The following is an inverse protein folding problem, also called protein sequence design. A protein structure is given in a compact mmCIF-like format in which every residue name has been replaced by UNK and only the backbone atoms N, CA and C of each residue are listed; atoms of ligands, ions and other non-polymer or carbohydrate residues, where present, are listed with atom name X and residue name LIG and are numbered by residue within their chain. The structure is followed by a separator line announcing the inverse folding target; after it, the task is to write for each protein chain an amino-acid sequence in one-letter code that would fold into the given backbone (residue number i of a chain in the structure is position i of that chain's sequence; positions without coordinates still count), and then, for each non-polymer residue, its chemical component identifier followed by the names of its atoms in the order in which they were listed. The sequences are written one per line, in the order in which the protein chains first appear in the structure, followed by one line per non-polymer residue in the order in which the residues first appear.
data_IF_336321431109
#
_entry.id   IF_336321431109
#
_cell.length_a   1.000
_cell.length_b   1.000
_cell.length_c   1.000
_cell.angle_alpha   90.00
_cell.angle_beta   90.00
_cell.angle_gamma   90.00
#
_symmetry.space_group_name_H-M   'P 1'
#
loop_
_entity.id
_entity.type
_entity.pdbx_description
1 polymer ?
#
# COMPACT_ATOMS: atom_id res chain seq x y z
N UNK A 1 -7.08 -24.24 -3.59
CA UNK A 1 -6.39 -24.24 -1.96
C UNK A 1 -7.38 -23.35 -0.88
N UNK A 2 -7.79 -23.60 -0.11
CA UNK A 2 -8.68 -22.52 1.19
C UNK A 2 -8.07 -20.86 1.09
N UNK A 3 -8.57 -20.17 1.39
CA UNK A 3 -7.64 -19.05 1.48
C UNK A 3 -6.43 -18.84 2.46
N UNK A 4 -7.10 -19.68 3.74
CA UNK A 4 -6.23 -19.64 5.15
C UNK A 4 -4.80 -20.31 4.64
N UNK A 5 -4.96 -20.96 3.74
CA UNK A 5 -3.22 -21.36 3.66
C UNK A 5 -2.16 -20.72 3.54
N UNK A 6 -2.92 -19.45 2.49
CA UNK A 6 -1.47 -18.37 2.04
C UNK A 6 -1.35 -17.32 2.92
N UNK A 7 -1.98 -17.22 4.10
CA UNK A 7 -1.44 -16.71 5.41
C UNK A 7 -0.56 -16.86 6.26
N UNK A 8 0.63 -15.97 6.37
CA UNK A 8 1.61 -16.22 7.55
C UNK A 8 1.26 -16.02 8.69
N UNK A 9 2.21 -16.30 9.67
CA UNK A 9 1.71 -16.34 11.00
C UNK A 9 2.58 -15.37 11.65
N UNK A 10 4.01 -14.87 10.95
CA UNK A 10 5.02 -13.70 11.37
C UNK A 10 5.52 -13.46 10.00
N UNK A 11 6.48 -11.94 9.80
CA UNK A 11 7.16 -12.03 8.97
C UNK A 11 8.17 -12.86 8.26
N UNK A 12 9.06 -13.32 9.32
CA UNK A 12 9.95 -14.50 8.68
C UNK A 12 9.50 -15.31 7.85
N UNK A 13 7.59 -15.88 8.37
CA UNK A 13 7.39 -16.88 7.54
C UNK A 13 6.91 -16.56 6.19
N UNK A 14 6.47 -15.28 6.09
CA UNK A 14 5.93 -14.75 4.80
C UNK A 14 6.78 -14.19 4.26
N UNK A 15 7.94 -13.80 4.46
CA UNK A 15 9.64 -13.46 3.68
C UNK A 15 9.92 -15.13 3.37
N UNK A 16 10.30 -16.07 3.96
CA UNK A 16 10.47 -17.33 3.99
C UNK A 16 9.64 -18.06 2.44
N UNK A 17 8.26 -18.12 2.53
CA UNK A 17 7.16 -18.44 1.56
C UNK A 17 7.02 -17.73 0.02
N UNK A 18 7.69 -16.25 -0.14
CA UNK A 18 7.95 -15.85 -0.78
C UNK A 18 9.33 -15.93 -1.92
N UNK A 19 10.48 -16.24 -1.47
CA UNK A 19 11.80 -16.91 -1.49
C UNK A 19 11.37 -18.13 -2.18
N UNK A 20 10.84 -19.02 -1.40
CA UNK A 20 10.31 -20.87 -1.62
C UNK A 20 9.42 -20.12 -3.35
N UNK A 21 8.59 -19.29 -3.10
CA UNK A 21 7.63 -19.46 -4.47
C UNK A 21 8.61 -18.78 -5.39
N UNK A 22 9.27 -18.17 -5.27
CA UNK A 22 10.56 -17.35 -6.42
C UNK A 22 11.20 -18.40 -7.39
N UNK A 23 11.63 -19.51 -6.51
CA UNK A 23 11.69 -20.87 -6.74
C UNK A 23 11.21 -21.48 -7.66
N UNK A 24 9.87 -22.34 -6.73
CA UNK A 24 8.64 -22.56 -7.31
C UNK A 24 8.54 -22.14 -9.24
N UNK A 25 8.58 -20.90 -9.68
CA UNK A 25 8.76 -20.04 -10.34
C UNK A 25 10.03 -20.32 -11.66
N UNK A 26 10.51 -20.26 -10.82
CA UNK A 26 12.30 -20.88 -11.74
C UNK A 26 12.02 -22.12 -12.16
N UNK A 27 11.41 -23.24 -11.00
CA UNK A 27 11.04 -24.85 -12.13
C UNK A 27 10.28 -24.81 -12.71
N UNK A 28 9.17 -24.28 -12.73
CA UNK A 28 7.83 -23.98 -13.43
C UNK A 28 8.39 -23.53 -14.78
N UNK A 29 9.73 -23.02 -15.17
CA UNK A 29 10.26 -22.54 -16.19
C UNK A 29 10.73 -20.76 -16.39
N UNK A 30 10.06 -20.25 -15.74
CA UNK A 30 9.91 -18.82 -15.67
C UNK A 30 11.04 -18.09 -15.59
N UNK A 31 11.70 -16.92 -16.23
CA UNK A 31 12.66 -16.37 -15.55
C UNK A 31 12.34 -15.71 -14.60
N UNK A 32 12.88 -15.90 -13.52
CA UNK A 32 12.72 -15.07 -12.15
C UNK A 32 14.17 -14.66 -11.71
N UNK A 33 14.16 -12.93 -11.26
CA UNK A 33 15.31 -12.71 -10.65
C UNK A 33 14.57 -12.06 -9.02
N UNK A 34 15.95 -12.34 -8.12
CA UNK A 34 15.20 -11.75 -7.04
C UNK A 34 15.86 -11.22 -6.37
N UNK A 35 15.54 -10.45 -5.28
CA UNK A 35 16.51 -9.32 -4.28
C UNK A 35 15.87 -8.97 -3.15
N UNK A 36 16.99 -8.88 -2.30
CA UNK A 36 16.22 -8.75 -0.70
C UNK A 36 17.02 -7.31 -0.39
N UNK A 37 16.15 -6.10 -0.10
CA UNK A 37 16.80 -5.09 0.05
C UNK A 37 16.41 -4.90 1.38
N UNK A 38 17.63 -5.00 2.39
CA UNK A 38 17.89 -4.64 4.10
C UNK A 38 17.82 -3.77 4.44
N UNK A 39 16.68 -3.51 4.97
CA UNK A 39 16.47 -2.02 5.53
C UNK A 39 16.99 -1.56 7.05
N UNK A 40 18.10 -2.27 7.01
CA UNK A 40 19.01 -2.41 8.76
C UNK A 40 18.09 -2.45 9.46
N UNK A 41 17.22 -3.29 9.89
CA UNK A 41 16.33 -3.12 11.33
C UNK A 41 16.13 -4.70 11.24
N UNK A 42 15.47 -5.29 12.47
CA UNK A 42 15.28 -6.37 13.04
C UNK A 42 13.75 -6.48 13.45
N UNK A 43 13.47 -7.75 13.33
CA UNK A 43 12.01 -8.23 13.52
C UNK A 43 11.92 -8.75 14.99
N UNK A 44 10.88 -9.07 15.74
CA UNK A 44 10.81 -9.65 17.14
C UNK A 44 11.54 -10.75 17.25
N UNK A 45 12.36 -11.61 16.35
CA UNK A 45 12.97 -12.48 16.56
C UNK A 45 14.92 -12.38 16.83
N UNK A 46 14.94 -11.32 16.16
CA UNK A 46 15.92 -10.98 16.10
C UNK A 46 16.64 -11.12 13.94
N UNK A 47 15.58 -11.25 13.06
CA UNK A 47 15.70 -11.39 12.36
C UNK A 47 15.35 -10.08 11.22
N UNK A 48 16.86 -10.49 10.20
CA UNK A 48 16.88 -8.99 9.27
C UNK A 48 15.30 -8.53 9.05
N UNK A 49 15.04 -7.22 8.55
CA UNK A 49 14.32 -7.14 7.85
C UNK A 49 14.57 -6.74 6.14
N UNK A 50 13.76 -7.30 5.60
CA UNK A 50 14.01 -6.86 4.11
C UNK A 50 12.54 -6.07 3.34
N UNK A 51 12.72 -5.83 2.25
CA UNK A 51 12.09 -5.46 0.78
C UNK A 51 12.44 -6.37 0.12
N UNK A 52 11.45 -7.52 -0.02
CA UNK A 52 11.87 -8.45 -0.86
C UNK A 52 11.39 -8.41 -2.30
N UNK A 53 11.68 -8.19 -3.41
CA UNK A 53 11.63 -7.89 -4.62
C UNK A 53 11.93 -9.04 -5.54
N UNK A 54 10.60 -9.18 -6.54
CA UNK A 54 10.90 -10.13 -7.31
C UNK A 54 10.32 -9.68 -8.82
N UNK A 55 11.13 -10.60 -9.77
CA UNK A 55 10.44 -9.72 -11.31
C UNK A 55 10.56 -11.58 -12.47
N UNK A 56 9.67 -10.86 -12.56
CA UNK A 56 9.20 -12.92 -13.26
C UNK A 56 8.76 -12.41 -14.50
N UNK A 57 9.72 -12.84 -15.83
CA UNK A 57 9.37 -12.77 -16.83
C UNK A 57 10.60 -11.52 -17.18
N UNK A 58 10.00 -10.58 -18.66
CA UNK A 58 11.38 -9.71 -18.72
C UNK A 58 10.83 -8.70 -19.34
N UNK A 59 11.76 -7.43 -18.42
CA UNK A 59 11.52 -6.27 -18.36
C UNK A 59 11.65 -5.00 -19.77
N UNK A 60 12.48 -6.23 -21.21
CA UNK A 60 12.52 -5.57 -21.89
C UNK A 60 11.17 -5.35 -23.18
N UNK A 61 10.16 -6.26 -22.43
CA UNK A 61 9.10 -6.10 -23.32
C UNK A 61 8.88 -4.32 -23.36
N UNK A 62 9.38 -3.62 -21.84
CA UNK A 62 8.82 -2.26 -21.77
C UNK A 62 7.20 -2.50 -21.32
N UNK A 63 6.58 -3.78 -20.65
CA UNK A 63 5.31 -3.58 -20.08
C UNK A 63 5.69 -4.44 -18.61
N UNK A 64 4.99 -3.84 -17.66
CA UNK A 64 4.97 -4.14 -16.17
C UNK A 64 4.04 -4.20 -15.74
N UNK A 65 3.42 -5.16 -14.98
CA UNK A 65 2.83 -5.16 -13.84
C UNK A 65 3.35 -5.51 -12.49
N UNK A 66 3.34 -4.14 -11.69
CA UNK A 66 3.78 -3.87 -10.79
C UNK A 66 3.21 -4.55 -9.23
N UNK A 67 3.30 -5.15 -8.56
CA UNK A 67 2.57 -5.68 -7.41
C UNK A 67 2.99 -5.67 -6.09
N UNK A 68 2.88 -4.25 -5.61
CA UNK A 68 2.88 -3.95 -3.99
C UNK A 68 1.83 -4.42 -2.75
N UNK A 69 2.45 -4.49 -1.83
CA UNK A 69 2.08 -5.07 -0.66
C UNK A 69 2.46 -4.74 0.63
N UNK A 70 1.67 -4.22 2.17
CA UNK A 70 1.86 -4.25 3.16
C UNK A 70 2.96 -2.52 3.15
N UNK A 71 2.60 -1.68 2.14
CA UNK A 71 2.51 -0.16 2.70
C UNK A 71 2.06 0.18 4.03
N UNK A 72 1.02 -0.23 4.58
CA UNK A 72 0.21 -0.23 5.77
C UNK A 72 0.88 -1.66 6.53
N UNK A 73 1.86 -1.70 7.35
CA UNK A 73 2.47 -3.31 7.40
C UNK A 73 1.82 -4.38 7.65
N UNK A 74 1.17 -4.01 8.80
CA UNK A 74 -0.07 -5.23 9.12
C UNK A 74 -0.80 -5.44 8.19
N UNK A 75 -1.08 -4.91 7.32
CA UNK A 75 -2.26 -5.17 5.98
C UNK A 75 -0.52 -6.43 4.75
N UNK A 76 0.60 -6.16 5.27
CA UNK A 76 1.69 -6.97 3.93
C UNK A 76 0.78 -8.40 4.64
N UNK A 77 0.40 -9.09 5.51
CA UNK A 77 0.13 -10.74 5.34
C UNK A 77 -1.07 -10.49 4.28
N UNK A 78 -2.37 -10.18 4.30
CA UNK A 78 -3.18 -10.04 3.84
C UNK A 78 -2.77 -10.06 1.91
N UNK A 79 -1.64 -9.12 1.73
CA UNK A 79 -1.20 -8.85 0.42
C UNK A 79 0.17 -9.71 0.00
N UNK A 80 0.60 -10.70 1.35
CA UNK A 80 1.59 -11.17 1.12
C UNK A 80 1.01 -12.69 0.31
N UNK A 81 -0.68 -12.85 0.98
CA UNK A 81 -1.08 -13.93 1.01
C UNK A 81 -1.41 -14.31 -0.82
N UNK A 82 -2.39 -13.07 -1.08
CA UNK A 82 -2.47 -12.49 -2.50
C UNK A 82 -1.44 -13.10 -3.20
N UNK A 83 -0.56 -12.19 -3.21
CA UNK A 83 1.14 -12.56 -4.04
C UNK A 83 1.09 -13.90 -3.95
N UNK A 84 1.40 -14.48 -2.78
CA UNK A 84 1.59 -16.32 -2.93
C UNK A 84 0.33 -16.93 -4.10
N UNK A 85 -0.39 -16.73 -3.62
CA UNK A 85 -1.73 -17.21 -4.46
C UNK A 85 -1.26 -17.24 -6.31
N UNK A 86 -1.06 -15.18 -6.47
CA UNK A 86 -0.94 -15.44 -7.70
C UNK A 86 -0.05 -15.92 -8.09
N UNK A 87 1.67 -16.33 -7.69
CA UNK A 87 2.59 -17.04 -7.95
C UNK A 87 2.53 -18.10 -7.94
N UNK A 88 1.67 -18.84 -6.94
CA UNK A 88 1.44 -20.31 -7.95
C UNK A 88 0.62 -20.70 -8.48
N UNK A 89 -0.41 -20.01 -9.00
CA UNK A 89 -1.10 -19.55 -10.07
C UNK A 89 -0.19 -19.81 -11.57
N UNK A 90 0.61 -18.82 -11.25
CA UNK A 90 2.01 -18.51 -12.61
C UNK A 90 2.56 -19.83 -12.92
N UNK A 91 2.71 -20.17 -11.85
CA UNK A 91 3.41 -21.75 -11.62
C UNK A 91 2.97 -23.01 -12.55
N UNK A 92 1.43 -22.42 -12.94
CA UNK A 92 0.61 -23.89 -13.39
C UNK A 92 0.56 -22.91 -15.04
N UNK A 93 1.25 -21.24 -15.67
CA UNK A 93 1.04 -21.26 -16.62
C UNK A 93 2.60 -21.19 -17.07
N UNK A 94 2.38 -21.27 -19.20
CA UNK A 94 3.29 -21.36 -19.89
C UNK A 94 4.30 -19.78 -19.57
N UNK A 95 5.68 -19.88 -19.90
CA UNK A 95 6.71 -18.66 -19.52
C UNK A 95 6.76 -18.07 -20.32
N UNK A 96 6.25 -16.40 -19.99
CA UNK A 96 6.25 -15.43 -20.70
C UNK A 96 7.16 -14.31 -20.99
N UNK A 97 7.02 -13.74 -21.88
CA UNK A 97 8.23 -12.69 -22.25
C UNK A 97 7.66 -11.07 -23.07
N UNK A 98 6.47 -11.19 -22.80
CA UNK A 98 5.65 -10.22 -23.57
C UNK A 98 5.77 -9.20 -22.72
N UNK A 99 5.56 -9.46 -21.39
CA UNK A 99 5.45 -8.65 -20.22
C UNK A 99 6.01 -8.90 -18.74
N UNK A 100 6.63 -8.06 -18.09
CA UNK A 100 6.97 -8.70 -16.52
C UNK A 100 6.54 -8.19 -15.60
N UNK A 101 6.57 -8.91 -14.83
CA UNK A 101 5.54 -8.61 -12.81
C UNK A 101 6.76 -8.71 -12.43
N UNK A 102 6.32 -7.10 -11.61
CA UNK A 102 7.42 -7.02 -10.36
C UNK A 102 6.47 -7.11 -9.44
N UNK A 103 7.15 -7.89 -7.84
CA UNK A 103 6.60 -7.99 -7.00
C UNK A 103 7.19 -7.36 -5.97
N UNK A 104 6.98 -6.78 -4.84
CA UNK A 104 7.27 -6.49 -3.68
C UNK A 104 6.24 -6.47 -2.16
N UNK A 105 7.49 -7.09 -1.48
CA UNK A 105 7.02 -8.00 -0.70
C UNK A 105 8.09 -7.66 0.41
N UNK A 106 7.88 -6.98 1.40
CA UNK A 106 6.51 -5.96 1.75
C UNK A 106 6.82 -4.67 1.75
N UNK A 107 6.46 -3.23 1.48
CA UNK A 107 7.42 -2.05 1.45
C UNK A 107 7.48 -1.53 2.92
N UNK A 108 6.98 -1.94 4.20
CA UNK A 108 7.31 -1.72 5.56
C UNK A 108 7.17 -2.96 6.06
N UNK A 109 8.49 -4.10 5.90
CA UNK A 109 8.73 -4.84 6.55
C UNK A 109 8.62 -4.93 8.34
N UNK A 110 8.92 -3.61 8.96
CA UNK A 110 8.94 -3.72 10.28
C UNK A 110 7.23 -3.48 10.77
N UNK A 111 6.48 -2.42 9.82
CA UNK A 111 5.52 -2.45 10.54
C UNK A 111 4.41 -4.04 10.17
N UNK A 112 4.88 -5.01 9.26
CA UNK A 112 4.09 -6.21 9.37
C UNK A 112 4.84 -7.00 10.18
N UNK A 113 6.48 -6.99 10.79
CA UNK A 113 6.94 -8.46 12.06
C UNK A 113 6.24 -7.38 12.90
N UNK A 114 6.23 -6.00 13.36
CA UNK A 114 6.14 -5.71 15.20
C UNK A 114 4.53 -5.59 14.35
N UNK A 115 2.93 -6.41 13.85
CA UNK A 115 1.85 -5.91 13.79
C UNK A 115 1.12 -4.59 13.83
N UNK A 116 1.84 -3.77 12.86
CA UNK A 116 1.75 -2.22 12.99
C UNK A 116 1.22 -1.54 11.61
N UNK A 117 0.66 -0.52 11.46
CA UNK A 117 0.11 0.52 10.43
C UNK A 117 1.83 1.13 9.76
N UNK A 118 2.24 1.81 10.53
CA UNK A 118 3.51 2.41 10.55
C UNK A 118 4.96 1.80 10.22
N UNK A 119 5.80 2.40 10.06
CA UNK A 119 7.17 2.04 10.06
C UNK A 119 8.01 1.87 11.31
N UNK A 120 9.23 1.82 11.41
CA UNK A 120 9.78 2.32 12.47
C UNK A 120 10.14 3.32 13.71
N UNK A 121 9.75 4.16 12.12
CA UNK A 121 10.08 5.50 12.86
C UNK A 121 8.59 6.45 13.37
N UNK A 122 7.64 5.50 12.94
CA UNK A 122 5.73 5.60 13.19
C UNK A 122 5.16 6.46 12.22
N UNK A 123 6.07 6.52 11.31
CA UNK A 123 5.34 6.75 9.39
C UNK A 123 4.69 6.04 8.73
N UNK A 124 3.37 6.29 8.19
CA UNK A 124 2.82 6.17 7.32
C UNK A 124 3.32 6.21 5.59
N UNK A 125 3.50 5.09 5.83
CA UNK A 125 4.42 4.96 4.46
C UNK A 125 3.68 5.60 3.37
N UNK A 126 2.12 5.14 3.35
CA UNK A 126 1.23 5.56 2.30
C UNK A 126 0.80 7.40 2.56
N UNK A 127 1.73 7.91 3.48
CA UNK A 127 1.95 9.34 2.83
C UNK A 127 3.57 10.13 3.14
N UNK A 128 5.09 9.19 3.26
CA UNK A 128 5.89 9.41 2.65
C UNK A 128 6.64 9.68 1.11
N UNK A 129 5.52 9.15 -0.09
CA UNK A 129 6.11 9.26 -1.15
C UNK A 129 5.18 10.45 -1.86
N UNK A 130 6.07 11.71 -1.17
CA UNK A 130 5.55 13.12 -1.67
C UNK A 130 6.02 13.41 -3.11
N UNK A 131 5.25 14.35 -3.60
CA UNK A 131 5.86 14.53 -5.08
C UNK A 131 6.98 15.29 -5.14
N UNK A 132 7.38 15.26 -6.14
CA UNK A 132 8.79 16.57 -6.44
C UNK A 132 8.13 17.96 -5.71
N UNK A 133 7.29 18.99 -6.20
CA UNK A 133 6.60 19.78 -5.50
C UNK A 133 6.00 20.35 -4.20
N UNK A 134 6.05 18.77 -3.55
CA UNK A 134 5.30 18.91 -2.16
C UNK A 134 6.55 18.85 -1.26
N UNK A 135 6.22 18.94 0.27
CA UNK A 135 7.69 19.17 1.49
C UNK A 135 6.81 18.45 2.26
N UNK A 136 7.21 18.20 3.21
CA UNK A 136 7.23 17.48 4.33
C UNK A 136 6.92 18.30 5.51
N UNK A 137 5.82 18.89 5.72
CA UNK A 137 5.38 20.66 5.98
C UNK A 137 4.58 20.62 6.26
N UNK A 138 3.66 20.85 7.36
CA UNK A 138 2.12 21.75 7.48
C UNK A 138 1.55 19.98 8.09
N UNK A 139 0.13 20.42 7.84
CA UNK A 139 -1.08 19.90 8.29
C UNK A 139 -2.27 19.86 7.59
N UNK A 140 -3.22 19.25 7.64
CA UNK A 140 -4.46 19.34 7.18
C UNK A 140 -5.37 20.89 7.62
N UNK A 141 -5.91 21.55 6.23
CA UNK A 141 -6.84 22.35 7.11
C UNK A 141 -7.83 22.13 8.08
N UNK A 142 -8.10 22.47 9.53
CA UNK A 142 -8.75 22.25 10.79
C UNK A 142 -7.74 21.35 11.29
N UNK A 143 -6.89 20.22 11.34
CA UNK A 143 -6.19 19.71 12.03
C UNK A 143 -6.07 19.58 13.31
N UNK A 144 -5.70 21.16 13.80
CA UNK A 144 -5.56 21.51 14.47
C UNK A 144 -6.88 21.25 15.77
N UNK A 145 -8.21 21.44 14.81
CA UNK A 145 -8.98 21.54 15.77
C UNK A 145 -9.52 20.21 16.41
N UNK A 146 -9.28 19.36 15.84
CA UNK A 146 -9.33 17.64 15.83
C UNK A 146 -8.42 16.92 16.82
N UNK A 147 -6.89 17.59 16.62
CA UNK A 147 -5.53 16.93 16.96
C UNK A 147 -5.75 15.58 18.11
N UNK A 148 -6.45 16.94 19.45
CA UNK A 148 -6.63 16.35 20.82
C UNK A 148 -7.18 14.78 20.39
N UNK A 149 -8.59 15.24 19.58
CA UNK A 149 -9.45 13.97 19.64
C UNK A 149 -8.77 12.81 19.14
N UNK A 150 -8.25 12.97 18.20
CA UNK A 150 -7.60 11.62 16.94
C UNK A 150 -6.10 10.94 17.96
N UNK A 151 -5.52 11.94 18.31
CA UNK A 151 -4.40 11.67 19.28
C UNK A 151 -4.67 11.45 20.36
N UNK A 152 -4.90 10.73 20.94
CA UNK A 152 -5.15 10.67 22.44
C UNK A 152 -3.72 10.34 23.51
N UNK A 153 -3.57 11.39 24.24
CA UNK A 153 -2.28 11.21 25.27
C UNK A 153 -1.98 9.73 25.90
N UNK A 154 -2.99 9.31 26.34
CA UNK A 154 -3.25 7.83 27.00
C UNK A 154 -4.14 7.21 26.49
N UNK A 155 -4.10 5.65 26.47
CA UNK A 155 -4.84 4.89 25.75
C UNK A 155 -6.28 5.00 26.20
N UNK A 156 -7.49 5.29 25.55
CA UNK A 156 -8.77 5.13 26.63
C UNK A 156 -9.08 3.86 26.96
N UNK A 157 -10.35 4.66 28.00
CA UNK A 157 -10.66 3.40 28.96
C UNK A 157 -11.61 2.40 28.04
N UNK A 158 -11.29 1.23 28.47
CA UNK A 158 -12.24 0.11 28.27
C UNK A 158 -13.75 0.37 27.77
N UNK A 159 -13.84 1.65 28.49
CA UNK A 159 -15.94 2.24 28.06
C UNK A 159 -15.63 2.96 28.10
N UNK A 160 -15.07 3.53 27.12
CA UNK A 160 -15.13 5.05 26.45
C UNK A 160 -17.01 5.87 25.84
N UNK A 161 -17.39 6.03 26.83
CA UNK A 161 -18.37 6.42 26.77
C UNK A 161 -18.81 8.08 26.00
N UNK A 162 -17.92 8.85 26.08
CA UNK A 162 -18.11 9.86 25.53
C UNK A 162 -17.17 10.27 24.15
N UNK A 163 -16.31 9.21 23.47
CA UNK A 163 -15.81 8.81 22.32
C UNK A 163 -17.19 9.66 21.29
N UNK A 164 -18.23 8.78 21.74
CA UNK A 164 -19.34 8.43 20.40
C UNK A 164 -19.79 10.35 20.23
N UNK A 165 -19.62 11.34 21.76
CA UNK A 165 -20.45 11.97 21.73
C UNK A 165 -19.67 13.07 21.19
N UNK A 166 -18.28 13.06 21.72
CA UNK A 166 -17.65 14.23 20.88
C UNK A 166 -17.13 13.77 19.90
N UNK A 167 -16.70 13.20 19.23
CA UNK A 167 -17.39 12.59 17.58
C UNK A 167 -18.40 13.35 16.59
N UNK A 168 -20.06 13.01 18.03
CA UNK A 168 -21.50 13.86 17.24
C UNK A 168 -20.58 15.54 17.08
N UNK A 169 -20.50 15.62 18.25
CA UNK A 169 -20.27 16.87 18.49
C UNK A 169 -19.53 17.52 16.95
N UNK A 170 -17.99 16.68 16.96
CA UNK A 170 -17.15 17.31 16.07
C UNK A 170 -17.72 17.39 14.67
N UNK A 171 -18.67 16.23 14.30
CA UNK A 171 -19.12 15.94 12.97
C UNK A 171 -20.30 17.24 12.51
N UNK A 172 -20.95 17.48 14.17
CA UNK A 172 -21.90 18.98 13.67
C UNK A 172 -21.55 19.82 13.47
N UNK A 173 -20.19 20.19 14.36
CA UNK A 173 -19.73 21.52 14.06
C UNK A 173 -18.98 21.68 12.84
N UNK A 174 -18.17 20.46 12.46
CA UNK A 174 -17.12 20.62 11.06
C UNK A 174 -17.49 19.96 9.53
N UNK A 175 -18.68 19.08 9.93
CA UNK A 175 -19.16 18.33 8.90
C UNK A 175 -18.09 16.78 8.86
N UNK A 176 -19.26 15.88 8.55
CA UNK A 176 -18.62 14.34 8.42
C UNK A 176 -17.78 14.27 7.51
N UNK A 177 -17.57 14.23 6.63
CA UNK A 177 -16.50 14.81 5.00
C UNK A 177 -15.62 15.55 5.33
N UNK A 178 -15.54 16.88 5.97
CA UNK A 178 -14.19 17.61 6.46
C UNK A 178 -13.51 16.89 7.56
N UNK A 179 -13.95 16.19 8.48
CA UNK A 179 -13.53 15.55 9.57
C UNK A 179 -12.69 14.37 8.98
N UNK A 180 -13.42 13.56 7.99
CA UNK A 180 -12.47 12.64 7.37
C UNK A 180 -11.61 12.37 6.42
N UNK A 181 -11.49 13.93 5.68
CA UNK A 181 -10.44 14.39 5.00
C UNK A 181 -9.31 14.79 6.08
N UNK A 182 -9.78 15.80 6.85
CA UNK A 182 -8.62 16.19 8.11
C UNK A 182 -7.74 14.67 8.77
N UNK A 183 -8.30 14.18 8.92
CA UNK A 183 -8.16 12.49 9.48
C UNK A 183 -6.87 12.00 8.40
N UNK A 184 -7.34 11.53 7.30
CA UNK A 184 -6.90 10.47 6.24
C UNK A 184 -6.05 11.79 5.63
N UNK A 185 -6.06 12.68 5.00
CA UNK A 185 -5.30 13.46 4.11
C UNK A 185 -3.95 13.20 4.49
N UNK A 186 -3.13 13.11 5.80
CA UNK A 186 -1.87 12.80 6.24
C UNK A 186 -1.36 14.33 6.96
N UNK A 187 -0.51 14.36 7.66
CA UNK A 187 -0.04 15.38 8.00
C UNK A 187 1.89 15.62 8.82
N UNK A 188 2.47 16.41 8.57
CA UNK A 188 3.83 16.17 8.76
C UNK A 188 4.33 16.75 9.88
N UNK A 189 3.89 17.86 10.82
CA UNK A 189 4.30 18.11 12.28
C UNK A 189 4.43 17.45 13.44
N UNK A 190 3.54 16.62 13.61
CA UNK A 190 3.29 15.76 14.68
C UNK A 190 3.81 14.25 14.62
N UNK A 191 5.67 13.98 14.70
CA UNK A 191 5.73 12.81 14.70
C UNK A 191 4.51 11.21 15.51
N UNK A 192 4.24 11.84 16.14
CA UNK A 192 3.77 10.73 17.72
C UNK A 192 2.09 10.74 17.17
N UNK A 193 1.16 11.34 16.58
CA UNK A 193 0.21 11.52 15.68
C UNK A 193 -0.24 10.33 14.38
N UNK A 194 -1.47 9.63 14.84
CA UNK A 194 -1.40 8.85 13.71
C UNK A 194 -1.43 10.04 11.96
N UNK A 195 -0.88 9.05 10.90
CA UNK A 195 -1.32 9.08 9.57
C UNK A 195 0.28 10.81 9.39
N UNK A 196 0.97 10.46 10.49
CA UNK A 196 2.51 11.54 10.29
C UNK A 196 3.63 10.77 8.69
N UNK A 197 3.29 11.56 8.01
CA UNK A 197 4.31 11.25 6.76
C UNK A 197 5.56 10.94 6.64
N UNK A 198 6.49 11.64 7.79
CA UNK A 198 7.58 11.74 8.44
C UNK A 198 8.20 13.50 8.07
N UNK A 199 9.42 13.52 8.50
CA UNK A 199 10.47 15.16 7.95
C UNK A 199 11.14 14.62 6.54
N UNK A 200 11.20 13.32 5.78
CA UNK A 200 11.89 13.13 4.68
C UNK A 200 11.91 12.24 4.29
N UNK A 201 12.07 11.38 2.56
CA UNK A 201 11.87 10.31 2.70
C UNK A 201 12.25 8.78 3.54
N UNK A 202 11.44 7.94 3.93
CA UNK A 202 12.05 6.96 4.73
C UNK A 202 13.43 6.12 4.16
N UNK A 203 14.28 5.62 4.99
CA UNK A 203 15.27 4.66 4.40
C UNK A 203 14.38 3.27 3.70
N UNK A 204 13.47 2.80 3.92
CA UNK A 204 12.94 1.61 3.44
C UNK A 204 12.46 1.68 2.05
N UNK A 205 12.15 2.93 1.77
CA UNK A 205 11.21 3.61 1.01
C UNK A 205 12.26 4.17 -0.34
N UNK A 206 13.42 4.77 0.36
CA UNK A 206 14.66 5.15 -0.39
C UNK A 206 15.53 3.97 -0.94
N UNK A 207 15.54 2.93 -0.25
CA UNK A 207 16.32 1.49 -1.02
C UNK A 207 15.06 1.04 -2.24
N UNK A 208 14.12 1.09 -2.10
CA UNK A 208 13.08 0.99 -3.23
C UNK A 208 12.98 1.70 -4.12
N UNK A 209 13.32 2.73 -3.98
CA UNK A 209 12.97 3.53 -5.36
C UNK A 209 14.38 3.45 -5.70
N UNK A 210 15.59 3.59 -5.47
CA UNK A 210 17.10 2.99 -5.74
C UNK A 210 17.09 2.39 -6.63
N UNK A 211 15.96 0.69 -6.14
CA UNK A 211 16.32 -0.19 -6.72
C UNK A 211 15.07 0.08 -8.37
N UNK A 212 13.99 0.82 -8.14
CA UNK A 212 13.03 0.83 -9.30
C UNK A 212 13.74 1.62 -10.69
N UNK A 213 14.82 2.70 -10.07
CA UNK A 213 15.04 3.79 -10.74
C UNK A 213 16.09 2.70 -12.08
N UNK A 214 16.80 1.65 -11.60
CA UNK A 214 17.52 0.80 -12.45
C UNK A 214 16.68 -0.43 -13.26
N UNK A 215 15.65 -0.83 -12.33
CA UNK A 215 14.67 -1.38 -13.14
C UNK A 215 13.74 -1.15 -13.97
N UNK A 216 13.25 0.27 -14.03
CA UNK A 216 12.31 0.82 -14.95
C UNK A 216 13.17 1.55 -16.06
N UNK A 217 14.17 1.64 -16.26
CA UNK A 217 14.65 2.42 -17.23
C UNK A 217 14.01 1.89 -18.88
N UNK A 218 13.86 0.43 -18.92
CA UNK A 218 13.62 0.26 -20.36
C UNK A 218 11.46 0.03 -20.34
N UNK A 219 11.47 0.22 -19.16
CA UNK A 219 9.69 -0.17 -18.81
C UNK A 219 8.73 1.41 -19.33
N UNK A 220 8.00 1.03 -20.40
CA UNK A 220 7.05 2.75 -20.85
C UNK A 220 5.69 2.22 -20.16
N UNK A 221 5.30 1.04 -20.29
CA UNK A 221 4.02 0.91 -19.75
C UNK A 221 3.66 0.24 -18.27
N UNK A 222 3.65 1.11 -17.17
CA UNK A 222 3.23 0.38 -15.75
C UNK A 222 1.50 -0.04 -15.29
N UNK A 223 1.09 -0.94 -14.90
CA UNK A 223 0.11 -1.52 -14.56
C UNK A 223 0.59 -1.59 -12.74
N UNK A 224 0.20 -0.86 -12.08
CA UNK A 224 0.47 -0.79 -10.78
C UNK A 224 -1.23 -0.89 -9.59
N UNK A 225 -0.73 -2.17 -9.07
CA UNK A 225 -1.72 -2.60 -8.31
C UNK A 225 -0.92 -2.71 -6.83
N UNK A 226 -1.52 -1.93 -5.82
CA UNK A 226 -1.05 -1.75 -4.33
C UNK A 226 -2.32 -2.48 -3.39
N UNK A 227 -1.87 -3.65 -2.81
CA UNK A 227 -2.80 -4.32 -1.95
C UNK A 227 -2.76 -3.46 -0.21
N UNK A 228 -4.14 -3.67 -0.11
CA UNK A 228 -4.30 -3.07 0.88
C UNK A 228 -5.85 -3.47 1.59
N UNK A 229 -6.17 -3.06 2.86
CA UNK A 229 -7.69 -4.26 3.44
C UNK A 229 -7.95 -2.93 4.18
N UNK A 230 -9.11 -3.19 4.32
CA UNK A 230 -10.36 -2.33 5.49
C UNK A 230 -10.87 -1.47 4.96
N UNK A 231 -11.38 -1.19 4.21
CA UNK A 231 -12.40 -0.12 2.91
C UNK A 231 -13.11 -0.95 2.24
N UNK A 232 -14.69 -1.09 2.51
CA UNK A 232 -15.51 -1.56 1.43
C UNK A 232 -16.32 -2.70 2.46
N UNK A 233 -16.95 -3.54 1.69
CA UNK A 233 -18.22 -4.24 2.48
C UNK A 233 -17.57 -5.99 2.88
N UNK A 234 -17.23 -6.29 4.19
CA UNK A 234 -16.54 -7.66 4.59
C UNK A 234 -16.50 -8.45 3.66
N UNK A 235 -15.35 -8.94 2.93
CA UNK A 235 -15.09 -10.09 2.04
C UNK A 235 -15.61 -9.24 0.36
N UNK A 236 -15.61 -8.00 0.20
CA UNK A 236 -15.83 -7.51 -0.93
C UNK A 236 -14.37 -6.77 -1.47
N UNK A 237 -14.10 -7.26 -2.65
CA UNK A 237 -12.28 -6.11 -2.85
C UNK A 237 -13.36 -5.50 -4.42
N UNK A 238 -12.19 -4.42 -3.77
CA UNK A 238 -12.61 -3.15 -4.60
C UNK A 238 -11.59 -2.43 -4.97
N UNK A 239 -11.26 -2.71 -6.37
CA UNK A 239 -9.94 -1.43 -7.17
C UNK A 239 -10.30 0.29 -7.15
N UNK A 240 -9.79 0.88 -6.25
CA UNK A 240 -9.62 1.90 -6.37
C UNK A 240 -9.00 2.47 -7.32
N UNK A 241 -9.15 3.91 -7.98
CA UNK A 241 -8.45 4.30 -8.91
C UNK A 241 -8.46 5.44 -8.78
N UNK A 242 -7.61 6.29 -9.12
CA UNK A 242 -7.34 7.80 -8.96
C UNK A 242 -8.57 8.78 -9.71
N UNK A 243 -9.05 9.91 -9.05
CA UNK A 243 -9.82 10.88 -9.22
C UNK A 243 -9.68 11.60 -10.90
N UNK A 244 -7.83 11.14 -10.94
CA UNK A 244 -7.74 11.78 -12.55
C UNK A 244 -7.63 10.72 -13.24
N UNK A 245 -7.98 9.72 -13.61
CA UNK A 245 -8.25 8.64 -14.66
C UNK A 245 -9.55 9.01 -15.69
N UNK A 246 -9.01 8.76 -16.54
CA UNK A 246 -10.10 9.23 -17.77
C UNK A 246 -10.84 8.37 -18.05
N UNK A 247 -12.10 9.10 -18.57
CA UNK A 247 -13.21 7.93 -18.40
C UNK A 247 -13.16 6.93 -19.32
N UNK A 248 -12.35 6.75 -20.26
CA UNK A 248 -12.36 5.86 -21.24
C UNK A 248 -11.65 4.64 -20.24
N UNK A 249 -10.15 4.81 -19.53
CA UNK A 249 -9.53 3.97 -19.21
C UNK A 249 -10.12 3.73 -17.78
N UNK A 250 -11.19 4.75 -17.51
CA UNK A 250 -12.10 3.22 -15.88
C UNK A 250 -13.56 2.82 -16.69
N UNK A 251 -13.43 2.89 -17.95
CA UNK A 251 -14.74 1.84 -18.36
C UNK A 251 -14.18 0.83 -19.32
N UNK A 252 -12.68 0.99 -19.23
CA UNK A 252 -12.37 0.16 -19.86
C UNK A 252 -12.09 -1.37 -18.63
N UNK A 253 -11.22 -0.58 -17.29
CA UNK A 253 -11.31 -1.36 -16.44
C UNK A 253 -12.16 -1.98 -15.95
N UNK A 254 -13.55 -1.21 -15.66
CA UNK A 254 -14.86 -1.70 -15.28
C UNK A 254 -15.25 -3.00 -16.07
N UNK A 255 -14.92 -2.52 -17.39
CA UNK A 255 -15.66 -3.61 -18.21
C UNK A 255 -14.42 -5.09 -18.17
N UNK A 256 -13.37 -5.20 -17.63
CA UNK A 256 -12.21 -5.84 -16.66
C UNK A 256 -12.94 -6.49 -16.08
N UNK A 257 -13.30 -5.54 -14.86
CA UNK A 257 -13.58 -5.99 -13.86
C UNK A 257 -14.79 -5.78 -13.10
N UNK A 258 -15.52 -6.62 -13.59
CA UNK A 258 -17.52 -5.50 -14.08
C UNK A 258 -17.80 -5.44 -12.14
N UNK A 259 -18.31 -4.11 -11.71
CA UNK A 259 -18.55 -4.27 -9.86
C UNK A 259 -17.71 -4.31 -9.41
N UNK A 260 -16.45 -4.32 -9.88
CA UNK A 260 -15.47 -3.93 -8.30
C UNK A 260 -14.81 -2.58 -8.35
N UNK A 261 -14.69 -1.75 -9.53
CA UNK A 261 -14.01 -0.69 -10.13
C UNK A 261 -14.42 0.62 -9.30
N UNK A 262 -14.11 1.09 -8.27
CA UNK A 262 -15.02 2.43 -7.84
C UNK A 262 -13.43 3.73 -7.63
N UNK A 263 -14.45 4.49 -8.20
CA UNK A 263 -13.34 6.19 -8.12
C UNK A 263 -13.31 6.40 -6.47
N UNK A 264 -12.23 7.08 -6.18
CA UNK A 264 -11.80 8.01 -4.71
C UNK A 264 -11.81 9.49 -4.85
N UNK A 265 -12.99 9.66 -5.82
CA UNK A 265 -13.41 10.94 -6.01
C UNK A 265 -15.12 10.79 -3.75
N UNK A 266 -14.26 12.19 -3.59
CA UNK A 266 -14.78 12.24 -2.16
C UNK A 266 -15.97 12.70 -2.30
N UNK A 267 -16.73 13.10 -3.35
CA UNK A 267 -17.82 13.57 -3.63
C UNK A 267 -18.82 12.04 -3.79
N UNK A 268 -18.03 11.12 -4.75
CA UNK A 268 -18.88 9.94 -5.61
C UNK A 268 -18.98 8.72 -5.05
N UNK A 269 -17.96 8.59 -3.64
CA UNK A 269 -18.00 7.39 -3.05
C UNK A 269 -16.77 7.38 -1.71
N UNK A 270 -16.55 6.58 -1.30
CA UNK A 270 -15.59 6.23 -0.06
C UNK A 270 -14.40 7.21 0.05
N UNK A 271 -14.02 8.05 -1.07
CA UNK A 271 -12.36 8.77 -0.91
C UNK A 271 -12.09 9.56 -0.25
N UNK A 272 -10.86 10.07 -0.47
CA UNK A 272 -10.37 10.93 0.39
C UNK A 272 -9.57 11.60 -0.24
N UNK A 273 -8.99 12.95 -0.30
CA UNK A 273 -7.20 12.97 -0.97
C UNK A 273 -6.22 13.07 0.08
N UNK A 274 -5.47 11.92 -0.39
CA UNK A 274 -4.12 11.73 0.18
C UNK A 274 -2.82 12.68 -0.36
N UNK A 275 -2.04 12.59 0.33
CA UNK A 275 -0.61 13.73 0.12
C UNK A 275 0.11 12.63 0.56
N UNK A 276 1.15 12.27 -0.54
CA UNK A 276 2.22 11.15 -0.27
C UNK A 276 2.05 9.72 -0.58
N UNK A 277 1.18 9.53 -1.37
CA UNK A 277 0.66 8.18 -1.60
C UNK A 277 1.48 7.61 -2.81
N UNK A 278 1.71 6.47 -2.80
CA UNK A 278 2.81 5.56 -3.27
C UNK A 278 2.51 5.51 -4.55
N UNK A 279 1.35 5.45 -5.13
CA UNK A 279 1.07 5.47 -6.72
C UNK A 279 1.09 7.43 -7.13
N UNK A 280 0.77 8.61 -6.32
CA UNK A 280 1.28 9.80 -6.43
C UNK A 280 3.08 10.09 -7.03
N UNK A 281 3.59 9.32 -5.89
CA UNK A 281 4.78 9.63 -5.72
C UNK A 281 5.86 8.84 -6.83
N UNK A 282 5.09 7.84 -7.33
CA UNK A 282 5.52 6.98 -8.23
C UNK A 282 5.56 7.53 -9.51
N UNK A 283 4.33 7.31 -10.13
CA UNK A 283 3.75 8.76 -11.13
C UNK A 283 4.71 10.11 -11.16
N UNK A 284 4.79 10.37 -10.13
CA UNK A 284 6.00 11.64 -10.33
C UNK A 284 6.67 11.68 -10.55
N UNK A 285 7.82 10.66 -10.13
CA UNK A 285 9.06 10.50 -10.28
C UNK A 285 9.34 9.63 -11.32
N UNK A 286 8.56 8.87 -12.36
CA UNK A 286 8.45 8.44 -13.54
C UNK A 286 6.98 8.14 -14.86
N UNK A 287 7.41 10.19 -14.57
CA UNK A 287 6.38 10.79 -15.63
C UNK A 287 6.20 10.88 -16.85
N UNK A 288 7.62 10.26 -17.26
CA UNK A 288 7.72 9.25 -19.14
C UNK A 288 6.99 8.76 -19.02
N UNK A 289 6.17 7.69 -18.07
CA UNK A 289 5.92 6.32 -18.42
C UNK A 289 3.96 6.37 -18.49
N UNK A 290 3.60 5.22 -18.98
CA UNK A 290 2.04 5.18 -19.10
C UNK A 290 1.82 4.52 -17.86
N UNK A 291 0.82 4.71 -17.00
CA UNK A 291 0.40 4.50 -15.96
C UNK A 291 -1.26 3.52 -15.66
N UNK A 292 -1.41 3.02 -15.08
CA UNK A 292 -2.54 2.45 -15.01
C UNK A 292 -2.44 2.38 -13.06
N UNK A 293 -2.84 3.02 -12.16
CA UNK A 293 -2.48 2.83 -11.07
C UNK A 293 -3.84 2.36 -10.18
N UNK A 294 -4.33 1.35 -9.30
CA UNK A 294 -5.23 0.69 -8.59
C UNK A 294 -4.54 0.40 -7.57
N UNK A 295 -5.62 0.88 -6.57
CA UNK A 295 -5.34 1.03 -4.39
C UNK A 295 -6.31 -0.17 -4.44
N UNK A 296 -6.07 -1.75 -4.33
CA UNK A 296 -6.81 -2.90 -4.29
C UNK A 296 -7.19 -3.17 -2.73
N UNK A 297 -8.41 -2.54 -2.68
CA UNK A 297 -8.91 -2.86 -1.46
C UNK A 297 -9.59 -3.83 -1.23
N UNK A 298 -9.47 -4.88 -0.03
CA UNK A 298 -10.32 -5.73 0.82
C UNK A 298 -10.78 -5.70 1.55
N UNK A 299 -11.94 -5.33 1.68
CA UNK A 299 -13.27 -5.44 3.05
C UNK A 299 -12.98 -6.02 3.89
N UNK A 300 -12.45 -5.83 5.31
CA UNK A 300 -12.62 -6.34 6.52
C UNK A 300 -13.75 -6.25 7.30
N UNK A 301 -13.63 -7.26 8.51
CA UNK A 301 -14.72 -6.66 9.70
C UNK A 301 -15.10 -5.65 10.01
N UNK A 302 -16.69 -4.57 10.45
CA UNK A 302 -16.19 -3.34 10.75
C UNK A 302 -16.15 -3.16 12.27
N UNK A 303 -14.89 -2.07 12.41
CA UNK A 303 -14.40 -1.92 14.24
C UNK A 303 -15.67 -1.87 14.94
N UNK A 304 -16.40 -2.04 14.89
CA UNK A 304 -17.54 -1.95 15.77
C UNK A 304 -18.88 -2.72 15.25
#
# INVERSE_FOLDING_TARGET
MEGGFWFANSYAEAAGRFLIACDDLREAGHKVENERLEIGMTGPDGEPLCIDVAIVGSLQSGKVLLSSSGIHGVEGYPGSAIQLAVMDDLCKEESFKDHAIIFVHTINPYGMAWWRRFNENNVDLNRNFLKSDQKYEGVPVGYESIREFINPESPPPVKEKWFKLKALNLIRKYGFNNLKQCVAEGQYEYPKAIQYGGDCLQPGPDLLLNWLDKKLESVNRIWAIDLHTGLGPSGHDTLLVSTGMGPEDFSHLDALFPGHVESLDPNAGVGYEIVGDLHQGLQDRYSDKKWTSITQEFGTFKPV
#
